data_IF_209705060377
#
_entry.id   IF_209705060377
#
_cell.length_a   1.000
_cell.length_b   1.000
_cell.length_c   1.000
_cell.angle_alpha   90.00
_cell.angle_beta   90.00
_cell.angle_gamma   90.00
#
_symmetry.space_group_name_H-M   'P 1'
#
loop_
_entity.id
_entity.type
_entity.pdbx_description
1 polymer ?
#
# COMPACT_ATOMS: atom_id res chain seq x y z
N UNK A 1 -16.00 36.31 -6.96
CA UNK A 1 -15.27 35.24 -6.36
C UNK A 1 -14.03 35.72 -6.35
N UNK A 2 -14.22 34.93 -4.60
CA UNK A 2 -12.64 36.17 -3.70
C UNK A 2 -11.72 35.30 -3.44
N UNK A 3 -10.24 35.00 -3.66
CA UNK A 3 -9.46 34.36 -2.70
C UNK A 3 -8.59 35.31 -1.78
N UNK A 4 -9.28 36.21 -1.41
CA UNK A 4 -8.95 37.00 -0.02
C UNK A 4 -7.47 37.38 0.75
N UNK A 5 -6.68 37.77 -0.91
CA UNK A 5 -5.30 37.68 -0.69
C UNK A 5 -4.20 35.79 -1.09
N UNK A 6 -5.30 35.12 -0.65
CA UNK A 6 -4.61 33.73 -1.52
C UNK A 6 -4.18 33.91 -2.86
N UNK A 7 -3.00 32.69 -3.69
CA UNK A 7 -2.93 33.07 -4.55
C UNK A 7 -4.23 32.44 -5.79
N UNK A 8 -4.70 31.71 -5.24
CA UNK A 8 -6.22 31.25 -5.93
C UNK A 8 -7.55 30.89 -4.56
N UNK A 9 -8.30 30.30 -5.05
CA UNK A 9 -9.59 29.50 -4.35
C UNK A 9 -9.35 28.21 -3.96
N UNK A 10 -9.47 27.79 -2.57
CA UNK A 10 -9.37 26.59 -2.23
C UNK A 10 -10.42 25.97 -3.45
N UNK A 11 -10.29 24.52 -3.66
CA UNK A 11 -11.05 23.95 -4.82
C UNK A 11 -11.74 22.32 -4.21
N UNK A 12 -9.90 21.79 -3.77
CA UNK A 12 -9.68 20.22 -3.74
C UNK A 12 -8.82 20.37 -3.13
N UNK A 13 -9.19 19.58 -1.92
CA UNK A 13 -8.24 19.09 -0.83
C UNK A 13 -6.68 18.32 -1.69
N UNK A 14 -5.65 18.19 -1.22
CA UNK A 14 -4.32 17.04 -1.46
C UNK A 14 -4.80 16.40 -1.47
N UNK A 15 -4.36 15.10 -2.61
CA UNK A 15 -4.52 14.05 -2.44
C UNK A 15 -3.58 13.10 -1.16
N UNK A 16 -4.28 12.41 -0.91
CA UNK A 16 -3.25 11.48 0.30
C UNK A 16 -3.23 9.77 0.22
N UNK A 17 -1.95 9.07 0.31
CA UNK A 17 -1.96 7.93 -0.07
C UNK A 17 -2.66 7.27 1.73
N UNK A 18 -3.33 6.22 1.71
CA UNK A 18 -3.19 5.64 3.30
C UNK A 18 -2.05 4.78 3.41
N UNK A 19 -1.12 5.17 4.33
CA UNK A 19 -0.10 4.25 4.94
C UNK A 19 -0.31 2.97 5.03
N UNK A 20 1.19 2.30 5.49
CA UNK A 20 1.16 0.75 5.49
C UNK A 20 0.70 0.95 7.09
N UNK A 21 0.04 -0.50 7.43
CA UNK A 21 -0.27 -0.77 8.93
C UNK A 21 1.18 -1.34 9.54
N UNK A 22 1.11 -1.32 10.77
CA UNK A 22 2.02 -2.45 11.63
C UNK A 22 1.95 -3.38 11.64
N UNK A 23 2.32 -4.47 10.41
CA UNK A 23 2.02 -5.70 10.51
C UNK A 23 0.61 -5.91 9.80
N UNK A 24 0.42 -7.23 9.63
CA UNK A 24 -0.98 -7.46 8.64
C UNK A 24 -2.03 -7.72 9.44
N UNK A 25 -1.99 -8.02 11.13
CA UNK A 25 -2.86 -8.04 12.30
C UNK A 25 -2.23 -8.12 13.22
N UNK A 26 -3.53 -7.64 14.50
CA UNK A 26 -2.93 -7.65 15.41
C UNK A 26 -2.41 -9.12 16.02
N UNK A 27 -0.76 -9.22 16.39
CA UNK A 27 -0.40 -10.50 16.84
C UNK A 27 -0.20 -11.30 15.32
N UNK A 28 -0.07 -11.10 14.32
CA UNK A 28 -0.14 -11.77 13.26
C UNK A 28 1.90 -11.81 12.66
N UNK A 29 2.49 -12.59 13.31
CA UNK A 29 3.91 -12.39 12.82
C UNK A 29 4.16 -13.71 12.00
N UNK A 30 3.71 -14.64 12.74
CA UNK A 30 3.47 -16.11 12.43
C UNK A 30 2.52 -16.62 11.81
N UNK A 31 2.39 -16.97 10.50
CA UNK A 31 1.08 -17.26 9.81
C UNK A 31 1.02 -18.67 9.16
N UNK A 32 -0.08 -18.95 9.14
CA UNK A 32 0.01 -20.71 8.53
C UNK A 32 -0.06 -20.41 7.01
N UNK A 33 0.64 -21.44 6.11
CA UNK A 33 1.28 -21.02 4.68
C UNK A 33 -0.23 -21.24 3.48
N UNK A 34 -1.40 -21.71 4.56
CA UNK A 34 -2.25 -21.83 4.03
C UNK A 34 -3.05 -20.49 3.76
N UNK A 35 -3.02 -19.28 4.51
CA UNK A 35 -3.50 -18.02 4.65
C UNK A 35 -3.13 -17.21 3.37
N UNK A 36 -1.82 -18.15 2.54
CA UNK A 36 -1.22 -17.18 1.89
C UNK A 36 -1.22 -17.86 0.25
N UNK A 37 -1.93 -16.88 -0.70
CA UNK A 37 -1.98 -17.28 -2.01
C UNK A 37 -1.42 -17.05 -3.18
N UNK A 38 -0.80 -17.50 -4.07
CA UNK A 38 0.62 -17.38 -5.02
C UNK A 38 -0.17 -17.26 -6.44
N UNK A 39 -0.65 -15.64 -6.50
CA UNK A 39 -1.37 -15.45 -7.99
C UNK A 39 -0.46 -15.61 -9.07
N UNK A 40 0.45 -14.45 -9.30
CA UNK A 40 1.37 -14.26 -10.28
C UNK A 40 2.94 -14.13 -9.42
N UNK A 41 3.43 -15.12 -10.42
CA UNK A 41 5.13 -14.97 -10.43
C UNK A 41 5.54 -13.50 -10.88
N UNK A 42 6.29 -12.83 -9.71
CA UNK A 42 6.79 -12.00 -10.99
C UNK A 42 8.38 -11.84 -11.40
N UNK A 43 8.79 -13.22 -10.46
CA UNK A 43 10.71 -13.22 -11.23
C UNK A 43 11.15 -14.59 -10.02
N UNK A 44 12.26 -14.90 -10.70
CA UNK A 44 12.78 -15.80 -10.00
C UNK A 44 14.09 -15.47 -9.90
N UNK A 45 15.27 -15.68 -9.19
CA UNK A 45 16.64 -16.01 -8.96
C UNK A 45 17.62 -17.11 -8.51
N UNK A 46 18.45 -17.32 -8.40
CA UNK A 46 19.42 -18.39 -8.12
C UNK A 46 18.94 -19.07 -6.76
N UNK A 47 18.14 -18.10 -5.79
CA UNK A 47 18.11 -18.85 -4.43
C UNK A 47 16.22 -18.74 -4.27
N UNK A 48 15.63 -17.94 -4.93
CA UNK A 48 14.18 -17.98 -4.80
C UNK A 48 13.09 -17.32 -5.67
N UNK A 49 11.89 -17.44 -5.95
CA UNK A 49 11.13 -17.00 -6.88
C UNK A 49 10.35 -15.89 -5.89
N UNK A 50 10.00 -14.57 -6.64
CA UNK A 50 8.86 -13.69 -6.38
C UNK A 50 7.58 -13.76 -7.17
N UNK A 51 6.75 -13.74 -5.39
CA UNK A 51 5.03 -13.97 -5.77
C UNK A 51 4.18 -12.76 -5.62
N UNK A 52 3.39 -12.27 -6.36
CA UNK A 52 2.47 -11.60 -5.76
C UNK A 52 0.88 -12.23 -5.43
N UNK A 53 0.56 -12.02 -4.24
CA UNK A 53 -0.47 -12.57 -3.85
C UNK A 53 -0.83 -12.28 -2.47
#
# INVERSE_FOLDING_TARGET
EKADGLCFNLTVIAPNYTPQTVGLAKDAWEVARNTISLEQKLGQGCFAEVWFG
#
